data_IF_436859275201
#
_entry.id   IF_436859275201
#
_cell.length_a   1.000
_cell.length_b   1.000
_cell.length_c   1.000
_cell.angle_alpha   90.00
_cell.angle_beta   90.00
_cell.angle_gamma   90.00
#
_symmetry.space_group_name_H-M   'P 1'
#
loop_
_entity.id
_entity.type
_entity.pdbx_description
1 polymer ?
#
# COMPACT_ATOMS: atom_id res chain seq x y z
N UNK A 1 1.27 -2.74 21.43
CA UNK A 1 1.18 -3.03 20.46
C UNK A 1 2.36 -2.78 19.69
N UNK A 2 3.48 -3.23 19.38
CA UNK A 2 4.17 -3.18 18.20
C UNK A 2 4.33 -3.19 17.31
N UNK A 3 5.20 -2.22 16.20
CA UNK A 3 5.23 -2.43 14.38
C UNK A 3 6.55 -2.43 14.38
N UNK A 4 7.19 -3.49 13.48
CA UNK A 4 8.15 -4.10 13.84
C UNK A 4 7.98 -4.64 11.48
N UNK A 5 9.33 -4.67 11.10
CA UNK A 5 9.13 -5.74 9.98
C UNK A 5 8.62 -7.16 10.13
N UNK A 6 7.85 -7.37 9.04
CA UNK A 6 7.45 -8.69 8.61
C UNK A 6 8.40 -9.77 8.98
N UNK A 7 8.59 -10.64 9.21
CA UNK A 7 9.61 -12.22 9.56
C UNK A 7 8.67 -13.14 8.49
N UNK A 8 9.73 -14.07 8.19
CA UNK A 8 9.24 -15.48 7.75
C UNK A 8 8.13 -16.58 8.35
N UNK A 9 8.65 -16.29 9.81
CA UNK A 9 7.54 -16.82 10.36
C UNK A 9 5.95 -15.86 10.76
N UNK A 10 6.07 -15.24 10.27
CA UNK A 10 4.83 -14.14 10.17
C UNK A 10 4.07 -14.42 9.06
N UNK A 11 4.60 -14.81 7.58
CA UNK A 11 3.67 -15.03 6.69
C UNK A 11 2.21 -15.83 6.64
N UNK A 12 1.79 -16.87 7.74
CA UNK A 12 0.85 -17.29 8.06
C UNK A 12 0.08 -16.35 8.46
N UNK A 13 0.20 -15.90 9.70
CA UNK A 13 -0.57 -15.03 10.33
C UNK A 13 -1.00 -13.49 9.20
N UNK A 14 -0.33 -12.93 8.99
CA UNK A 14 -0.27 -12.33 7.15
C UNK A 14 -1.57 -12.50 6.52
N UNK A 15 -1.42 -13.70 6.23
CA UNK A 15 -2.28 -14.01 4.79
C UNK A 15 -3.62 -14.63 5.91
N UNK A 16 -3.51 -14.67 6.89
CA UNK A 16 -5.16 -15.07 7.78
C UNK A 16 -5.27 -13.49 7.74
N UNK A 17 -4.60 -12.48 8.28
CA UNK A 17 -5.12 -11.04 8.90
C UNK A 17 -5.77 -10.47 6.95
N UNK A 18 -5.28 -10.81 6.10
CA UNK A 18 -6.14 -10.57 5.15
C UNK A 18 -6.67 -10.84 4.39
N UNK A 19 -7.05 -12.75 4.53
CA UNK A 19 -8.78 -13.59 4.22
C UNK A 19 -9.25 -12.60 5.08
N UNK A 20 -9.01 -12.68 6.57
CA UNK A 20 -10.28 -12.14 7.73
C UNK A 20 -10.87 -10.79 7.33
N UNK A 21 -9.50 -9.63 7.53
CA UNK A 21 -10.23 -8.42 6.85
C UNK A 21 -10.55 -8.27 5.60
N UNK A 22 -10.45 -8.68 4.35
CA UNK A 22 -11.32 -8.44 2.64
C UNK A 22 -11.79 -9.70 2.85
N UNK A 23 -12.61 -10.60 3.86
CA UNK A 23 -13.65 -11.70 3.93
C UNK A 23 -13.67 -12.51 2.38
N UNK A 24 -14.40 -13.44 2.86
CA UNK A 24 -14.83 -14.73 1.86
C UNK A 24 -14.36 -14.27 0.37
N UNK A 25 -14.04 -15.08 -0.84
CA UNK A 25 -13.51 -14.53 -2.02
C UNK A 25 -12.70 -13.64 -1.98
N UNK A 26 -12.57 -12.59 -1.60
CA UNK A 26 -11.82 -11.35 -2.19
C UNK A 26 -10.06 -11.78 -1.40
N UNK A 27 -10.48 -11.92 -0.03
CA UNK A 27 -9.16 -12.16 1.10
C UNK A 27 -8.47 -13.13 0.51
N UNK A 28 -8.81 -14.56 -0.12
CA UNK A 28 -7.87 -15.09 -1.08
C UNK A 28 -6.58 -14.62 -1.54
N UNK A 29 -7.54 -13.60 -2.75
CA UNK A 29 -6.93 -13.02 -3.78
C UNK A 29 -6.03 -12.02 -3.39
N UNK A 30 -6.21 -11.46 -2.20
CA UNK A 30 -5.20 -10.03 -1.40
C UNK A 30 -4.23 -11.02 -1.11
N UNK A 31 -4.48 -12.56 -0.27
CA UNK A 31 -3.03 -13.25 0.24
C UNK A 31 -2.22 -13.53 -0.62
N UNK A 32 -3.07 -14.23 -1.50
CA UNK A 32 -2.39 -14.58 -2.98
C UNK A 32 -1.01 -13.64 -3.43
N UNK A 33 -1.84 -12.47 -3.63
CA UNK A 33 -1.06 -10.81 -3.69
C UNK A 33 0.33 -10.39 -2.64
N UNK A 34 -0.23 -10.57 -1.75
CA UNK A 34 0.94 -10.39 -0.82
C UNK A 34 2.49 -11.47 -0.64
N UNK A 35 2.05 -13.00 -0.63
CA UNK A 35 2.58 -13.87 -1.29
C UNK A 35 3.62 -13.42 -2.21
N UNK A 36 3.12 -13.11 -3.34
CA UNK A 36 3.79 -12.74 -5.08
C UNK A 36 4.29 -11.29 -4.85
N UNK A 37 3.60 -10.36 -4.28
CA UNK A 37 4.68 -9.11 -4.27
C UNK A 37 5.49 -9.15 -3.58
N UNK A 38 6.01 -9.93 -2.35
CA UNK A 38 6.60 -10.06 -0.94
C UNK A 38 7.85 -11.08 -2.21
N UNK A 39 7.93 -12.29 -3.28
CA UNK A 39 8.40 -12.80 -4.06
C UNK A 39 9.13 -11.73 -5.12
N UNK A 40 8.63 -11.25 -5.55
CA UNK A 40 8.98 -10.20 -6.81
C UNK A 40 9.08 -8.96 -6.70
N UNK A 41 9.47 -8.12 -5.21
CA UNK A 41 9.70 -7.08 -4.68
C UNK A 41 10.59 -7.25 -3.20
N UNK A 42 11.41 -7.81 -3.58
CA UNK A 42 12.43 -8.19 -2.37
C UNK A 42 13.04 -6.68 -1.67
N UNK A 43 12.37 -5.36 -2.03
CA UNK A 43 12.82 -4.46 -1.74
C UNK A 43 11.58 -3.33 -1.39
N UNK A 44 9.98 -4.73 -0.86
CA UNK A 44 8.62 -3.96 -0.75
C UNK A 44 9.09 -4.12 0.97
N UNK A 45 8.34 -2.60 1.70
CA UNK A 45 8.73 -2.36 2.61
C UNK A 45 6.91 -3.13 3.51
N UNK A 46 7.33 -4.21 4.36
CA UNK A 46 6.50 -5.19 4.50
C UNK A 46 6.24 -5.14 6.34
N UNK A 47 5.01 -4.56 7.05
CA UNK A 47 5.17 -4.33 8.16
C UNK A 47 4.23 -4.62 8.86
N UNK A 48 3.96 -5.31 9.87
CA UNK A 48 3.53 -6.09 10.94
C UNK A 48 2.62 -5.51 12.22
N UNK A 49 1.70 -5.29 12.90
CA UNK A 49 0.92 -4.48 13.87
C UNK A 49 1.29 -6.13 14.31
N UNK A 50 2.39 -5.89 15.63
CA UNK A 50 1.90 -7.09 16.63
C UNK A 50 1.37 -6.95 18.38
N UNK A 51 0.33 -7.47 18.64
CA UNK A 51 0.06 -7.27 20.11
C UNK A 51 0.07 -8.63 20.80
N UNK A 52 0.88 -8.56 22.04
CA UNK A 52 0.48 -9.78 22.87
C UNK A 52 1.34 -10.83 21.87
N UNK A 53 2.09 -10.85 21.18
CA UNK A 53 2.53 -12.28 20.81
C UNK A 53 2.04 -12.07 19.09
N UNK A 54 1.17 -12.07 18.71
CA UNK A 54 0.11 -11.76 17.47
C UNK A 54 -0.28 -11.27 16.70
N UNK A 55 0.00 -11.28 15.23
CA UNK A 55 0.00 -10.60 14.14
C UNK A 55 -1.28 -9.96 14.03
N UNK A 56 -1.57 -8.41 14.41
CA UNK A 56 -3.35 -8.62 14.02
C UNK A 56 -3.39 -7.12 12.98
N UNK A 57 -2.24 -7.07 12.43
CA UNK A 57 -2.49 -6.21 11.18
C UNK A 57 -1.23 -6.17 10.36
N UNK A 58 -1.34 -5.59 9.32
CA UNK A 58 -0.25 -5.66 8.00
C UNK A 58 -0.38 -4.55 6.98
N UNK A 59 0.56 -4.20 6.69
CA UNK A 59 0.68 -3.40 5.51
C UNK A 59 1.90 -3.60 4.82
N UNK A 60 1.64 -3.33 3.49
CA UNK A 60 2.60 -3.62 1.92
C UNK A 60 2.84 -2.28 1.66
N UNK A 61 3.97 -2.25 1.24
CA UNK A 61 4.32 -0.85 0.46
C UNK A 61 5.40 -1.23 -1.00
N UNK A 62 4.61 -1.63 -1.72
CA UNK A 62 5.81 -2.45 -3.10
C UNK A 62 6.23 -0.98 -3.83
N UNK A 63 6.87 -1.88 -4.55
CA UNK A 63 7.60 -1.31 -5.98
C UNK A 63 6.13 -0.66 -7.02
N UNK A 64 6.75 0.53 -7.12
CA UNK A 64 5.42 1.36 -8.88
C UNK A 64 6.55 2.42 -9.05
N UNK A 65 6.09 2.94 -10.26
CA UNK A 65 6.61 3.71 -10.72
C UNK A 65 5.55 4.88 -11.17
N UNK A 66 6.36 6.36 -11.76
CA UNK A 66 5.97 7.20 -12.03
C UNK A 66 6.49 7.14 -13.66
N UNK A 67 5.66 7.57 -14.83
CA UNK A 67 6.64 7.57 -16.01
C UNK A 67 6.02 9.31 -16.21
N UNK A 68 6.50 9.95 -15.67
CA UNK A 68 7.23 11.49 -15.95
C UNK A 68 8.10 11.96 -17.03
N UNK A 69 7.65 12.93 -17.53
CA UNK A 69 8.48 13.21 -18.67
C UNK A 69 10.23 13.38 -19.03
N UNK A 70 10.45 13.41 -17.82
CA UNK A 70 11.80 13.63 -17.66
C UNK A 70 12.75 12.61 -17.99
N UNK A 71 11.69 10.99 -16.85
CA UNK A 71 12.70 9.96 -16.59
C UNK A 71 11.54 9.04 -15.75
N UNK A 72 11.78 7.73 -15.87
CA UNK A 72 10.84 7.04 -14.76
C UNK A 72 11.34 7.52 -13.38
N UNK A 73 10.41 7.57 -12.53
CA UNK A 73 10.61 7.68 -11.07
C UNK A 73 10.42 6.40 -10.47
N UNK A 74 11.25 5.74 -9.57
CA UNK A 74 10.44 5.10 -8.11
C UNK A 74 9.60 5.73 -7.22
N UNK A 75 8.49 4.95 -7.30
CA UNK A 75 7.62 5.43 -5.71
C UNK A 75 7.26 4.04 -5.37
N UNK A 76 6.15 4.05 -4.53
CA UNK A 76 5.35 2.76 -3.75
C UNK A 76 4.08 3.05 -3.94
N UNK A 77 3.44 1.65 -3.91
CA UNK A 77 2.19 1.63 -3.82
C UNK A 77 1.88 1.14 -2.19
N UNK A 78 1.13 1.65 -1.66
CA UNK A 78 0.09 0.89 0.22
C UNK A 78 -0.74 0.41 -0.56
N UNK A 79 -0.38 -1.11 -0.88
CA UNK A 79 -1.47 -2.48 -1.20
C UNK A 79 -1.10 -3.91 -0.90
N UNK A 80 -1.91 -4.42 -0.05
CA UNK A 80 -3.12 -4.48 0.84
C UNK A 80 -2.50 -3.48 2.11
N UNK A 81 -3.60 -3.38 2.77
CA UNK A 81 -3.57 -2.78 4.23
C UNK A 81 -4.74 -3.52 4.57
N UNK A 82 -4.19 -4.87 5.87
CA UNK A 82 -5.88 -4.93 6.86
C UNK A 82 -5.24 -5.08 8.34
N UNK A 83 -6.35 -5.07 8.89
CA UNK A 83 -6.11 -5.16 10.39
C UNK A 83 -7.23 -6.48 10.59
N UNK A 84 -7.01 -7.32 11.41
CA UNK A 84 -7.85 -8.38 12.11
C UNK A 84 -9.26 -7.95 12.92
N UNK A 85 -10.17 -8.42 12.34
CA UNK A 85 -11.84 -7.84 12.43
C UNK A 85 -11.80 -7.19 14.44
N UNK A 86 -11.13 -7.75 14.89
CA UNK A 86 -11.60 -7.53 16.52
C UNK A 86 -10.40 -6.23 17.08
N UNK A 87 -9.60 -5.95 16.20
CA UNK A 87 -8.46 -4.52 15.99
C UNK A 87 -8.95 -3.46 15.38
N UNK A 88 -10.06 -3.74 14.38
CA UNK A 88 -10.12 -2.33 13.28
C UNK A 88 -10.89 -1.41 14.25
N UNK A 89 -10.81 -0.56 13.60
CA UNK A 89 -11.13 0.96 14.68
C UNK A 89 -10.36 1.30 15.61
N UNK A 90 -9.35 0.75 16.17
CA UNK A 90 -8.46 1.29 17.03
C UNK A 90 -7.63 2.13 16.98
N UNK A 91 -6.75 1.50 15.86
CA UNK A 91 -6.00 3.17 14.99
C UNK A 91 -4.42 2.33 14.62
N UNK A 92 -5.13 1.19 14.54
CA UNK A 92 -3.60 0.14 14.10
C UNK A 92 -3.26 0.21 12.94
N UNK A 93 -4.40 0.52 11.53
CA UNK A 93 -4.00 0.66 9.97
C UNK A 93 -3.72 2.24 10.12
N UNK A 94 -3.85 3.05 10.97
CA UNK A 94 -3.27 4.52 10.41
C UNK A 94 -1.96 4.41 11.11
N UNK A 95 -1.46 3.12 12.52
CA UNK A 95 -0.17 3.86 12.63
C UNK A 95 0.57 2.89 12.10
N UNK A 96 0.30 1.64 11.44
CA UNK A 96 0.89 1.35 10.15
C UNK A 96 1.09 1.76 8.83
N UNK A 97 0.08 2.59 8.43
CA UNK A 97 0.38 3.73 7.48
C UNK A 97 1.33 4.64 7.91
N UNK A 98 1.16 5.55 8.91
CA UNK A 98 2.29 5.98 9.76
C UNK A 98 3.55 5.90 9.32
N UNK A 99 3.69 4.58 10.09
CA UNK A 99 5.32 4.11 10.40
C UNK A 99 6.11 3.48 9.11
N UNK A 100 5.16 3.14 7.98
CA UNK A 100 5.37 2.79 6.45
C UNK A 100 5.83 4.00 5.98
N UNK A 101 5.08 4.95 5.98
CA UNK A 101 5.64 6.63 5.19
C UNK A 101 6.53 6.95 6.18
N UNK A 102 7.08 7.04 6.87
CA UNK A 102 7.94 7.89 8.07
C UNK A 102 9.20 6.98 7.38
N UNK A 103 9.14 5.59 7.11
CA UNK A 103 10.37 4.62 6.77
C UNK A 103 10.41 4.82 5.75
N UNK A 104 9.69 5.36 4.83
CA UNK A 104 9.72 5.69 2.99
C UNK A 104 10.49 6.35 2.85
N UNK A 105 10.07 7.69 3.61
CA UNK A 105 10.76 8.82 3.65
C UNK A 105 12.04 8.94 3.96
N UNK A 106 12.57 8.37 4.85
CA UNK A 106 13.76 8.00 5.45
C UNK A 106 14.83 7.05 4.05
N UNK A 107 14.03 6.67 3.31
CA UNK A 107 14.62 5.94 2.25
C UNK A 107 14.58 6.66 0.73
N UNK A 108 14.52 8.11 0.86
CA UNK A 108 14.26 9.06 0.36
C UNK A 108 13.57 8.40 -1.08
N UNK A 109 12.45 7.86 -0.53
CA UNK A 109 11.22 7.45 -1.66
C UNK A 109 10.45 8.81 -1.88
N UNK A 110 10.20 9.40 -3.26
CA UNK A 110 9.84 10.84 -3.72
C UNK A 110 8.15 10.46 -3.15
N UNK A 111 7.47 9.80 -3.61
CA UNK A 111 6.11 9.57 -4.05
C UNK A 111 5.07 8.09 -3.40
N UNK A 112 4.21 7.66 -2.60
CA UNK A 112 3.40 6.53 -1.95
C UNK A 112 1.79 7.08 -2.89
N UNK A 113 1.62 5.76 -3.84
CA UNK A 113 -0.03 5.65 -4.15
C UNK A 113 -0.67 4.73 -3.49
N UNK A 114 -2.06 4.77 -3.37
CA UNK A 114 -2.98 3.92 -3.49
C UNK A 114 -4.07 3.88 -4.05
N UNK A 115 -5.09 2.86 -3.86
CA UNK A 115 -6.33 3.12 -4.19
C UNK A 115 -7.57 2.82 -2.62
N UNK A 116 -8.05 3.71 -2.27
CA UNK A 116 -8.71 3.12 -1.22
C UNK A 116 -10.05 4.46 -1.00
N UNK A 117 -10.46 4.55 0.46
CA UNK A 117 -11.57 5.24 0.95
C UNK A 117 -10.84 6.39 1.37
N UNK A 118 -11.38 7.57 0.08
CA UNK A 118 -10.18 9.02 0.68
C UNK A 118 -11.13 9.49 1.82
N UNK A 119 -11.85 9.24 2.63
CA UNK A 119 -12.34 9.63 4.09
C UNK A 119 -11.63 8.85 4.99
N UNK A 120 -10.91 7.87 4.72
CA UNK A 120 -9.85 7.35 5.46
C UNK A 120 -8.41 7.46 5.12
N UNK A 121 -8.14 8.28 4.14
CA UNK A 121 -6.89 8.12 3.80
C UNK A 121 -6.35 9.97 3.89
N UNK A 122 -7.45 10.36 3.46
CA UNK A 122 -6.54 12.15 3.72
C UNK A 122 -6.56 12.57 4.80
N UNK A 123 -7.24 11.56 6.24
CA UNK A 123 -6.33 11.85 7.55
C UNK A 123 -5.20 11.34 7.88
N UNK A 124 -4.38 11.02 6.37
CA UNK A 124 -3.59 10.45 7.15
C UNK A 124 -2.60 11.16 5.95
N UNK A 125 -2.82 12.28 5.05
CA UNK A 125 -2.11 13.61 4.38
C UNK A 125 -2.12 12.83 3.56
N UNK A 126 -2.83 12.10 2.57
CA UNK A 126 -3.01 11.65 1.03
C UNK A 126 -4.21 12.32 0.59
N UNK A 127 -3.69 12.38 -0.42
CA UNK A 127 -4.73 13.80 -1.65
C UNK A 127 -5.44 13.28 -3.38
N UNK A 128 -6.42 13.34 -3.44
CA UNK A 128 -6.73 12.91 -4.76
C UNK A 128 -5.73 13.02 -5.91
N UNK A 129 -5.23 11.90 -6.58
CA UNK A 129 -3.80 12.19 -7.15
C UNK A 129 -3.98 12.47 -8.35
N UNK A 130 -5.80 13.00 -8.84
CA UNK A 130 -5.54 13.30 -10.33
C UNK A 130 -5.81 14.82 -10.24
N UNK A 131 -5.81 15.51 -9.13
CA UNK A 131 -6.04 16.85 -8.74
C UNK A 131 -4.63 17.10 -8.82
N UNK A 132 -3.42 16.18 -7.99
CA UNK A 132 -2.48 16.68 -7.94
C UNK A 132 -1.51 16.32 -9.78
N UNK A 133 -2.33 16.02 -10.49
CA UNK A 133 -1.38 15.89 -11.80
C UNK A 133 -1.33 15.05 -12.12
N UNK A 134 -1.23 14.01 -11.64
CA UNK A 134 -0.97 12.04 -11.95
C UNK A 134 -2.27 11.38 -12.79
N UNK A 135 -1.84 10.56 -13.84
CA UNK A 135 -2.89 9.81 -14.35
C UNK A 135 -3.13 8.61 -13.99
N UNK A 136 -3.96 7.95 -13.73
CA UNK A 136 -4.33 6.55 -13.17
C UNK A 136 -4.28 5.46 -14.17
N UNK A 137 -3.62 4.39 -13.77
CA UNK A 137 -3.17 3.57 -14.65
C UNK A 137 -4.75 2.64 -15.35
N UNK A 138 -5.59 2.92 -15.02
CA UNK A 138 -6.59 2.08 -15.16
C UNK A 138 -8.33 3.01 -14.89
N UNK A 139 -9.09 2.68 -15.91
CA UNK A 139 -10.53 3.26 -15.92
C UNK A 139 -11.14 2.89 -14.64
N UNK A 140 -11.13 1.47 -14.40
CA UNK A 140 -11.39 1.13 -13.01
C UNK A 140 -11.41 1.42 -11.46
N UNK A 141 -10.61 2.83 -11.33
CA UNK A 141 -9.77 3.21 -10.57
C UNK A 141 -10.87 4.77 -10.62
N UNK A 142 -11.88 4.82 -9.49
CA UNK A 142 -12.36 6.12 -9.25
C UNK A 142 -11.13 6.73 -9.15
N UNK A 143 -11.61 8.14 -9.46
CA UNK A 143 -10.47 9.46 -9.40
C UNK A 143 -10.59 10.39 -8.08
N UNK A 144 -11.23 9.90 -7.29
CA UNK A 144 -11.26 10.09 -5.54
C UNK A 144 -10.45 9.03 -4.51
N UNK A 145 -10.70 7.88 -5.02
CA UNK A 145 -10.05 6.32 -4.83
C UNK A 145 -8.78 6.45 -5.11
N UNK A 146 -7.93 6.91 -5.86
CA UNK A 146 -7.12 7.04 -6.81
C UNK A 146 -6.08 8.18 -5.84
N UNK A 147 -5.16 8.24 -5.12
CA UNK A 147 -4.64 8.79 -4.14
C UNK A 147 -3.38 8.85 -3.93
N UNK A 148 -2.45 9.62 -3.46
CA UNK A 148 -1.04 10.52 -3.60
C UNK A 148 -0.49 11.04 -2.13
N UNK A 149 0.47 10.33 -1.25
CA UNK A 149 1.36 11.38 -0.66
C UNK A 149 2.52 11.74 -1.21
N UNK A 150 2.88 13.34 -1.22
CA UNK A 150 4.44 13.59 -1.33
C UNK A 150 4.78 13.20 -0.23
N UNK A 151 6.44 12.81 -0.18
CA UNK A 151 7.78 12.46 0.90
C UNK A 151 8.22 13.87 0.36
N UNK A 152 9.38 14.01 1.46
CA UNK A 152 10.76 14.86 1.40
C UNK A 152 11.66 14.87 0.40
N UNK A 153 11.83 13.65 -0.53
CA UNK A 153 12.21 13.66 -1.46
C UNK A 153 11.85 13.97 -2.99
N UNK A 154 10.07 14.24 -3.21
CA UNK A 154 9.17 14.75 -4.21
C UNK A 154 10.12 15.99 -4.87
N UNK A 155 10.35 15.91 -6.01
CA UNK A 155 10.32 17.16 -6.88
C UNK A 155 9.10 17.77 -7.98
N UNK A 156 8.81 19.07 -8.32
CA UNK A 156 7.77 19.09 -8.79
C UNK A 156 7.64 18.18 -10.38
N UNK A 157 8.79 18.05 -10.86
CA UNK A 157 8.54 17.08 -12.19
C UNK A 157 8.55 15.88 -12.70
N UNK A 158 8.45 15.20 -11.04
CA UNK A 158 8.11 13.58 -10.34
C UNK A 158 6.64 13.73 -10.99
N UNK A 159 5.61 14.34 -11.60
CA UNK A 159 4.34 13.99 -12.39
C UNK A 159 4.21 13.15 -13.63
N UNK A 160 3.07 12.42 -13.52
CA UNK A 160 3.25 11.58 -15.06
C UNK A 160 2.36 10.52 -14.34
N UNK A 161 2.05 9.50 -15.51
CA UNK A 161 1.20 8.45 -15.15
C UNK A 161 2.20 7.68 -14.53
N UNK A 162 0.77 7.07 -13.48
CA UNK A 162 0.97 6.29 -12.37
C UNK A 162 1.31 4.57 -12.83
N UNK A 163 2.11 4.17 -12.24
CA UNK A 163 2.37 2.35 -12.92
C UNK A 163 2.46 0.96 -11.86
N UNK A 164 1.90 0.51 -12.05
CA UNK A 164 2.11 -0.76 -11.22
C UNK A 164 2.86 -1.58 -11.72
N UNK A 165 3.07 -2.49 -10.90
CA UNK A 165 4.24 -3.71 -11.00
C UNK A 165 3.01 -4.63 -11.82
N UNK A 166 3.72 -5.43 -12.32
CA UNK A 166 2.94 -6.59 -13.35
C UNK A 166 2.20 -7.25 -12.12
N UNK A 167 3.09 -7.80 -11.43
CA UNK A 167 1.69 -8.60 -10.16
C UNK A 167 0.38 -8.26 -9.76
N UNK A 168 0.38 -7.31 -10.11
CA UNK A 168 -0.92 -6.57 -9.71
C UNK A 168 -1.84 -6.87 -10.60
N UNK A 169 -1.76 -7.07 -12.33
CA UNK A 169 -2.29 -7.04 -13.23
C UNK A 169 -1.93 -8.62 -13.40
N UNK A 170 -1.05 -9.66 -13.38
CA UNK A 170 -1.30 -11.23 -13.23
C UNK A 170 -2.32 -11.65 -11.76
N UNK A 171 -2.25 -10.77 -11.01
CA UNK A 171 -3.64 -10.68 -10.31
C UNK A 171 -4.92 -10.55 -10.34
N UNK A 172 -5.20 -9.29 -11.00
CA UNK A 172 -5.83 -8.61 -11.46
C UNK A 172 -6.68 -7.99 -10.23
N UNK A 173 -5.51 -7.21 -9.44
CA UNK A 173 -5.84 -6.05 -8.03
C UNK A 173 -5.58 -5.27 -8.33
N UNK A 174 -5.85 -4.82 -9.62
CA UNK A 174 -5.82 -3.08 -10.26
C UNK A 174 -7.15 -3.02 -10.07
N UNK A 175 -7.60 -1.50 -9.51
CA UNK A 175 -9.04 -0.94 -9.56
C UNK A 175 -9.84 -1.57 -8.11
N UNK A 176 -10.65 -0.67 -8.03
CA UNK A 176 -11.55 -0.98 -7.02
C UNK A 176 -12.65 -2.37 -7.47
N UNK A 177 -13.06 -3.21 -6.66
CA UNK A 177 -14.15 -4.29 -7.48
C UNK A 177 -15.40 -4.03 -5.75
#
# INVERSE_FOLDING_TARGET
>A
MELRDERAGDFGAVGSVHRDGFGAGHGEVVAGLVEALRRDDPGALSIVAEEAGEVVGHVLFSRARVDAPERIVAVRTLSPLAVAPAWQRRGVGSALVREGLRRLDERGVPLAFLEGDPRYYSRLGFEPAVEQGFRKPSLRIPDAGFQVIRLSAYEPWMTGTFVYADTFWDHDCVGLR
#
